data_IF_942408871757
#
_entry.id   IF_942408871757
#
_cell.length_a   1.000
_cell.length_b   1.000
_cell.length_c   1.000
_cell.angle_alpha   90.00
_cell.angle_beta   90.00
_cell.angle_gamma   90.00
#
_symmetry.space_group_name_H-M   'P 1'
#
loop_
_entity.id
_entity.type
_entity.pdbx_description
1 polymer ?
#
# COMPACT_ATOMS: atom_id res chain seq x y z
N UNK A 1 39.42 8.05 10.01
CA UNK A 1 38.35 7.29 11.04
C UNK A 1 37.59 8.66 11.43
N UNK A 2 36.38 9.14 11.62
CA UNK A 2 35.79 9.83 11.69
C UNK A 2 35.30 10.01 13.48
N UNK A 3 35.26 10.97 14.18
CA UNK A 3 35.47 11.39 15.23
C UNK A 3 33.55 11.49 15.79
N UNK A 4 33.05 11.36 16.64
CA UNK A 4 31.47 11.64 17.09
C UNK A 4 31.62 12.99 17.38
N UNK A 5 32.04 14.29 17.36
CA UNK A 5 32.72 15.16 17.43
C UNK A 5 32.37 16.48 16.06
N UNK A 6 33.57 15.56 15.15
CA UNK A 6 33.26 15.88 13.77
C UNK A 6 32.42 15.75 12.60
N UNK A 7 31.08 14.48 13.09
CA UNK A 7 30.25 14.03 12.53
C UNK A 7 28.61 14.98 13.15
N UNK A 8 29.16 15.39 14.16
CA UNK A 8 28.19 16.43 14.55
C UNK A 8 28.58 17.89 14.69
N UNK A 9 29.55 18.67 14.12
CA UNK A 9 30.21 19.48 13.29
C UNK A 9 29.80 19.53 11.99
N UNK A 10 28.87 18.98 11.44
CA UNK A 10 28.36 18.37 9.96
C UNK A 10 27.26 18.87 10.04
N UNK A 11 26.37 19.71 9.80
CA UNK A 11 24.72 19.75 9.91
C UNK A 11 24.23 18.71 8.82
N UNK A 12 23.98 16.95 9.79
CA UNK A 12 23.19 16.40 8.65
C UNK A 12 21.78 16.43 8.97
N UNK A 13 20.94 17.10 8.19
CA UNK A 13 19.53 16.69 8.11
C UNK A 13 19.19 15.39 7.71
N UNK A 14 18.73 14.46 9.16
CA UNK A 14 18.47 13.63 9.32
C UNK A 14 16.76 12.88 8.73
N UNK A 15 16.48 12.66 7.45
CA UNK A 15 15.12 12.47 6.66
C UNK A 15 14.51 11.13 7.36
N UNK A 16 13.63 11.57 8.50
CA UNK A 16 13.30 10.37 9.39
C UNK A 16 11.58 9.48 8.45
N UNK A 17 11.37 10.71 7.43
CA UNK A 17 9.68 10.56 7.11
C UNK A 17 9.89 10.62 5.15
N UNK A 18 11.08 9.70 5.12
CA UNK A 18 10.89 8.97 3.52
C UNK A 18 9.99 8.47 3.27
N UNK A 19 8.81 8.56 2.51
CA UNK A 19 8.09 8.21 2.16
C UNK A 19 8.25 7.71 0.37
N UNK A 20 8.38 6.35 0.25
CA UNK A 20 8.57 6.41 -1.15
C UNK A 20 6.86 5.81 -2.11
N UNK A 21 6.95 6.45 -2.96
CA UNK A 21 5.68 6.23 -3.61
C UNK A 21 5.83 5.86 -5.25
N UNK A 22 5.43 4.81 -5.22
CA UNK A 22 5.77 3.78 -6.89
C UNK A 22 4.43 4.19 -6.95
N UNK A 23 4.15 4.67 -8.59
CA UNK A 23 3.17 4.79 -9.22
C UNK A 23 3.22 3.93 -10.65
N UNK A 24 2.13 3.49 -10.66
CA UNK A 24 2.09 2.07 -11.93
C UNK A 24 0.85 2.38 -12.82
N UNK A 25 1.03 2.58 -13.91
CA UNK A 25 0.21 3.01 -15.26
C UNK A 25 -0.89 1.48 -15.70
N UNK A 26 0.04 0.37 -14.97
CA UNK A 26 -0.71 -0.51 -15.26
C UNK A 26 -0.60 -1.59 -13.97
N UNK A 27 -1.45 -2.58 -13.86
CA UNK A 27 -1.36 -3.68 -12.43
C UNK A 27 -2.26 -4.82 -13.33
N UNK A 28 -1.16 -5.91 -12.99
CA UNK A 28 -1.86 -7.06 -13.73
C UNK A 28 -3.32 -7.75 -12.99
N UNK A 29 -4.01 -8.07 -13.44
CA UNK A 29 -5.18 -8.39 -12.57
C UNK A 29 -6.32 -7.29 -12.71
N UNK A 30 -5.99 -6.04 -13.29
CA UNK A 30 -6.91 -5.40 -12.86
C UNK A 30 -6.97 -4.43 -14.33
N UNK A 31 -8.42 -3.77 -14.52
CA UNK A 31 -8.64 -3.09 -15.78
C UNK A 31 -8.88 -1.42 -14.91
N UNK A 32 -8.09 -0.80 -14.74
CA UNK A 32 -8.49 0.49 -13.87
C UNK A 32 -9.87 1.37 -14.41
N UNK A 33 -10.44 1.65 -15.25
CA UNK A 33 -12.14 2.19 -15.11
C UNK A 33 -12.76 1.15 -14.55
N UNK A 34 -12.70 0.22 -14.58
CA UNK A 34 -13.59 -1.18 -13.59
C UNK A 34 -13.20 -1.29 -12.30
N UNK A 35 -11.99 -1.29 -12.20
CA UNK A 35 -11.81 -0.77 -10.63
C UNK A 35 -11.62 0.11 -10.10
N UNK A 36 -11.57 1.34 -10.57
CA UNK A 36 -12.01 2.85 -9.86
C UNK A 36 -13.56 3.16 -10.01
N UNK A 37 -14.21 2.04 -10.66
CA UNK A 37 -15.72 2.02 -10.48
C UNK A 37 -16.44 1.54 -8.87
N UNK A 38 -15.64 0.47 -8.73
CA UNK A 38 -15.58 -0.20 -7.68
C UNK A 38 -14.83 0.40 -6.46
N UNK A 39 -13.80 1.26 -6.69
CA UNK A 39 -13.31 1.26 -5.48
C UNK A 39 -13.96 1.75 -3.82
N UNK A 40 -12.68 1.39 -3.21
CA UNK A 40 -13.57 1.85 -1.44
C UNK A 40 -13.13 2.99 -1.30
N UNK A 41 -14.09 3.55 -0.84
CA UNK A 41 -14.03 4.94 -0.12
C UNK A 41 -13.62 4.64 1.70
N UNK A 42 -12.26 4.87 1.74
CA UNK A 42 -11.76 4.85 3.16
C UNK A 42 -11.54 6.72 3.74
N UNK A 43 -11.93 6.64 5.27
CA UNK A 43 -11.32 8.03 6.14
C UNK A 43 -10.27 7.42 6.77
N UNK A 44 -9.28 7.85 6.91
CA UNK A 44 -8.36 7.60 8.16
C UNK A 44 -7.64 8.72 8.40
N UNK A 45 -7.63 8.97 9.74
CA UNK A 45 -7.13 10.34 10.48
C UNK A 45 -7.92 11.65 9.59
N UNK A 46 -9.27 11.59 8.98
CA UNK A 46 -9.45 12.83 8.53
C UNK A 46 -9.45 12.79 6.96
N UNK A 47 -8.43 11.78 6.19
CA UNK A 47 -8.04 11.93 4.79
C UNK A 47 -9.28 10.99 4.40
N UNK A 48 -9.77 11.23 3.07
CA UNK A 48 -10.31 10.30 2.53
C UNK A 48 -9.51 9.78 1.62
N UNK A 49 -9.15 8.35 1.47
CA UNK A 49 -8.60 7.59 0.08
C UNK A 49 -9.68 6.69 -0.58
N UNK A 50 -9.12 6.89 -1.83
CA UNK A 50 -9.97 5.86 -2.58
C UNK A 50 -8.91 4.27 -3.14
N UNK A 51 -9.31 3.51 -2.43
CA UNK A 51 -8.53 1.87 -2.69
C UNK A 51 -9.16 1.15 -3.65
N UNK A 52 -8.56 0.17 -4.36
CA UNK A 52 -9.13 -0.66 -5.23
C UNK A 52 -9.71 -1.91 -3.74
N UNK A 53 -10.95 -2.34 -4.24
CA UNK A 53 -11.96 -3.15 -3.92
C UNK A 53 -11.01 -4.46 -3.31
N UNK A 54 -11.49 -5.02 -2.33
CA UNK A 54 -10.51 -6.20 -1.71
C UNK A 54 -10.81 -7.68 -2.88
N UNK A 55 -11.91 -7.62 -3.53
CA UNK A 55 -12.23 -8.73 -5.12
C UNK A 55 -10.84 -8.45 -5.90
N UNK A 56 -11.08 -6.92 -6.33
CA UNK A 56 -9.84 -6.51 -6.88
C UNK A 56 -8.39 -7.06 -6.56
N UNK A 57 -8.10 -6.20 -5.75
CA UNK A 57 -6.58 -7.03 -4.74
C UNK A 57 -5.95 -7.67 -5.20
N UNK A 58 -7.31 -8.81 -4.36
CA UNK A 58 -6.97 -10.57 -5.00
C UNK A 58 -6.94 -10.84 -5.87
N UNK A 59 -7.82 -10.34 -6.97
CA UNK A 59 -7.39 -10.57 -8.35
C UNK A 59 -6.26 -10.10 -9.27
N UNK A 60 -5.47 -9.17 -8.85
CA UNK A 60 -3.79 -8.41 -8.66
C UNK A 60 -3.23 -9.49 -8.26
N UNK A 61 -3.46 -9.46 -6.91
CA UNK A 61 -2.31 -10.28 -6.41
C UNK A 61 -2.26 -12.17 -7.05
N UNK A 62 -3.11 -12.50 -7.23
CA UNK A 62 -3.26 -13.89 -8.43
C UNK A 62 -2.72 -13.43 -9.50
N UNK A 63 -2.72 -12.40 -9.90
CA UNK A 63 -2.25 -12.27 -11.52
C UNK A 63 -0.83 -11.50 -11.46
N UNK A 64 -0.03 -11.21 -10.74
CA UNK A 64 1.18 -10.69 -10.23
C UNK A 64 2.46 -11.66 -10.17
N UNK A 65 2.20 -13.10 -10.50
CA UNK A 65 3.19 -14.06 -10.95
C UNK A 65 3.97 -14.68 -9.67
N UNK A 66 5.09 -15.46 -9.70
CA UNK A 66 5.72 -16.71 -9.29
C UNK A 66 5.89 -16.13 -8.15
N UNK A 67 6.23 -14.93 -7.83
CA UNK A 67 6.76 -14.41 -7.30
C UNK A 67 5.84 -13.28 -6.01
N UNK A 68 4.99 -13.43 -6.00
CA UNK A 68 3.31 -13.16 -5.52
C UNK A 68 3.80 -14.23 -3.90
N UNK A 69 3.92 -14.02 -2.80
CA UNK A 69 3.51 -14.24 -1.65
C UNK A 69 1.90 -14.85 -1.43
N UNK A 70 1.61 -16.37 -1.75
CA UNK A 70 0.70 -17.14 -1.58
C UNK A 70 -0.19 -16.70 0.03
N UNK A 71 0.80 -16.61 0.76
CA UNK A 71 0.09 -16.19 2.03
C UNK A 71 -0.77 -15.29 2.26
N UNK A 72 -0.34 -13.95 1.65
CA UNK A 72 -0.79 -12.63 0.85
C UNK A 72 -2.26 -12.92 1.05
N UNK A 73 -2.31 -13.57 -0.45
CA UNK A 73 -3.67 -14.26 -1.03
C UNK A 73 -4.72 -14.71 -0.14
N UNK A 74 -4.17 -16.24 0.76
CA UNK A 74 -4.87 -16.83 1.39
C UNK A 74 -5.42 -15.85 2.86
N UNK A 75 -4.52 -15.00 3.31
CA UNK A 75 -4.71 -14.04 4.67
C UNK A 75 -6.16 -13.29 4.17
N UNK A 76 -5.83 -12.66 2.48
CA UNK A 76 -6.99 -11.59 2.09
C UNK A 76 -8.19 -12.66 2.23
N UNK A 77 -8.27 -13.76 1.76
CA UNK A 77 -9.41 -14.38 1.21
C UNK A 77 -10.24 -14.98 2.78
N UNK A 78 -8.97 -15.05 3.74
CA UNK A 78 -9.85 -15.67 5.04
C UNK A 78 -10.42 -14.14 5.55
N UNK A 79 -9.85 -13.56 5.89
CA UNK A 79 -10.81 -12.42 6.58
C UNK A 79 -11.96 -12.05 5.63
N UNK A 80 -13.20 -11.98 6.31
CA UNK A 80 -14.56 -12.18 6.28
C UNK A 80 -14.91 -11.35 6.87
N UNK A 81 -14.24 -9.74 7.59
CA UNK A 81 -14.68 -8.80 8.36
C UNK A 81 -14.91 -7.64 7.44
N UNK A 82 -15.62 -7.84 6.51
CA UNK A 82 -16.03 -6.67 5.66
C UNK A 82 -16.96 -5.63 6.80
N UNK A 83 -16.21 -4.14 7.01
CA UNK A 83 -17.23 -3.47 7.61
C UNK A 83 -16.94 -3.59 9.19
N UNK A 84 -15.98 -3.14 9.85
CA UNK A 84 -16.23 -2.36 11.40
C UNK A 84 -15.31 -1.13 11.35
N UNK A 85 -15.64 -0.13 10.35
CA UNK A 85 -15.56 1.63 10.56
C UNK A 85 -16.86 1.83 11.83
N UNK A 86 -17.05 1.64 13.09
CA UNK A 86 -18.12 2.57 14.16
C UNK A 86 -17.54 3.68 14.32
N UNK A 87 -18.44 5.01 14.07
CA UNK A 87 -18.15 6.40 14.17
C UNK A 87 -16.84 6.58 15.67
#
# INVERSE_FOLDING_TARGET
MITPKELLENKITIFSDRVRIDVQTETPGLNFRDAWEKKEIMNYRGQVFYVVSREDLIASKKAAGPDVDPEDVRLLEMDKRGKQNKP
#
